data_IF_597153422780
#
_entry.id   IF_597153422780
#
_cell.length_a   1.000
_cell.length_b   1.000
_cell.length_c   1.000
_cell.angle_alpha   90.00
_cell.angle_beta   90.00
_cell.angle_gamma   90.00
#
_symmetry.space_group_name_H-M   'P 1'
#
loop_
_entity.id
_entity.type
_entity.pdbx_description
1 polymer ?
#
# COMPACT_ATOMS: atom_id res chain seq x y z
N UNK A 1 12.06 6.22 8.33
CA UNK A 1 13.16 5.88 7.37
C UNK A 1 12.08 5.28 6.34
N UNK A 2 12.49 5.94 5.38
CA UNK A 2 11.85 5.78 3.44
C UNK A 2 12.38 5.14 3.15
N UNK A 3 11.48 4.01 2.12
CA UNK A 3 12.04 3.00 1.27
C UNK A 3 11.58 3.09 0.66
N UNK A 4 12.33 3.03 -0.74
CA UNK A 4 11.76 3.53 -2.35
C UNK A 4 12.38 2.52 -2.86
N UNK A 5 11.56 2.05 -3.48
CA UNK A 5 12.00 0.32 -4.59
C UNK A 5 10.70 0.59 -5.77
N UNK A 6 11.19 0.16 -6.64
CA UNK A 6 11.30 0.44 -8.31
C UNK A 6 12.47 0.39 -9.37
N UNK A 7 12.26 0.83 -10.27
CA UNK A 7 12.96 0.88 -11.47
C UNK A 7 13.73 1.84 -11.41
N UNK A 8 14.98 1.93 -11.76
CA UNK A 8 16.05 2.89 -12.55
C UNK A 8 17.21 2.62 -11.34
N UNK A 9 17.41 4.30 -11.22
CA UNK A 9 18.91 4.43 -10.54
C UNK A 9 18.88 5.46 -8.89
N UNK A 10 20.25 5.48 -8.15
CA UNK A 10 19.62 6.31 -6.90
C UNK A 10 19.74 7.65 -7.43
N UNK A 11 20.43 8.11 -8.76
CA UNK A 11 20.89 9.21 -8.98
C UNK A 11 19.29 9.99 -9.35
N UNK A 12 18.21 9.20 -10.10
CA UNK A 12 16.98 9.63 -10.16
C UNK A 12 16.46 10.30 -9.72
N UNK A 13 16.56 9.86 -7.92
CA UNK A 13 15.73 10.52 -6.87
C UNK A 13 16.29 11.97 -6.62
N UNK A 14 17.54 12.51 -6.88
CA UNK A 14 18.00 13.92 -7.00
C UNK A 14 17.53 14.08 -5.49
N UNK A 15 18.16 12.94 -4.35
CA UNK A 15 18.11 13.59 -2.85
C UNK A 15 19.18 14.43 -2.33
N UNK A 16 18.34 15.18 -1.60
CA UNK A 16 19.36 16.48 -0.70
C UNK A 16 19.99 15.68 0.25
N UNK A 17 21.12 15.88 0.52
CA UNK A 17 22.13 15.34 1.28
C UNK A 17 22.10 14.97 2.61
N UNK A 18 20.96 15.79 3.27
CA UNK A 18 20.19 15.29 4.17
C UNK A 18 19.21 14.41 4.43
N UNK A 19 18.77 13.87 3.44
CA UNK A 19 18.02 13.05 2.94
C UNK A 19 18.79 11.75 3.00
N UNK A 20 19.95 11.74 2.69
CA UNK A 20 21.03 10.08 2.36
C UNK A 20 21.15 8.98 3.19
N UNK A 21 20.65 9.64 4.54
CA UNK A 21 20.81 8.46 5.84
C UNK A 21 19.21 8.14 6.15
N UNK A 22 18.12 8.84 5.76
CA UNK A 22 16.76 8.96 5.93
C UNK A 22 15.80 7.55 5.05
N UNK A 23 16.59 7.68 3.31
CA UNK A 23 15.84 7.03 2.42
C UNK A 23 17.10 6.02 2.00
N UNK A 24 16.39 4.88 2.01
CA UNK A 24 16.69 3.71 1.30
C UNK A 24 16.02 2.83 0.01
N UNK A 25 16.97 3.48 -1.23
CA UNK A 25 16.46 3.08 -2.68
C UNK A 25 17.11 1.27 -3.02
N UNK A 26 16.32 0.63 -2.92
CA UNK A 26 16.09 -0.56 -3.59
C UNK A 26 15.71 -1.19 -5.21
N UNK A 27 16.69 -0.98 -5.95
CA UNK A 27 16.57 -1.50 -7.00
C UNK A 27 16.33 -2.50 -8.21
N UNK A 28 15.57 -3.23 -9.08
CA UNK A 28 15.94 -4.09 -9.23
C UNK A 28 15.56 -5.28 -8.51
N UNK A 29 15.15 -5.44 -6.94
CA UNK A 29 14.92 -6.34 -6.01
C UNK A 29 13.97 -7.83 -7.04
N UNK A 30 14.86 -8.98 -6.33
CA UNK A 30 14.32 -10.35 -6.63
C UNK A 30 12.63 -10.05 -5.78
N UNK A 31 11.71 -11.06 -6.77
CA UNK A 31 10.32 -11.01 -6.87
C UNK A 31 10.29 -11.57 -5.42
N UNK A 32 10.97 -12.68 -4.27
CA UNK A 32 10.96 -12.68 -3.05
C UNK A 32 11.55 -12.07 -2.09
N UNK A 33 12.50 -10.78 -2.20
CA UNK A 33 13.38 -9.77 -1.81
C UNK A 33 12.04 -8.49 -1.92
N UNK A 34 11.54 -8.78 -2.83
CA UNK A 34 10.20 -7.18 -3.00
C UNK A 34 9.76 -7.32 -1.62
N UNK A 35 8.66 -8.83 -2.07
CA UNK A 35 7.56 -8.87 -1.02
C UNK A 35 8.19 -8.81 0.67
N UNK A 36 9.20 -9.61 0.94
CA UNK A 36 10.02 -9.46 1.98
C UNK A 36 10.29 -7.79 2.59
N UNK A 37 10.76 -7.33 1.46
CA UNK A 37 10.95 -6.12 1.91
C UNK A 37 9.08 -5.37 2.51
N UNK A 38 8.35 -4.96 1.78
CA UNK A 38 6.77 -4.93 1.42
C UNK A 38 6.62 -5.23 2.85
N UNK A 39 6.20 -6.38 3.19
CA UNK A 39 5.43 -6.68 4.48
C UNK A 39 6.15 -6.27 5.79
N UNK A 40 7.41 -5.86 5.56
CA UNK A 40 8.10 -4.96 6.92
C UNK A 40 7.26 -3.63 7.18
N UNK A 41 6.92 -3.30 6.10
CA UNK A 41 6.97 -1.71 6.05
C UNK A 41 5.39 -1.49 6.92
N UNK A 42 5.14 -0.58 7.63
CA UNK A 42 3.98 0.39 8.35
C UNK A 42 2.70 0.93 6.99
N UNK A 43 3.39 1.35 6.53
CA UNK A 43 2.37 1.72 5.34
C UNK A 43 2.87 1.22 3.68
N UNK A 44 2.27 1.61 3.05
CA UNK A 44 2.55 2.03 1.70
C UNK A 44 1.95 3.33 1.05
N UNK A 45 2.93 3.88 0.07
CA UNK A 45 2.59 5.68 -0.58
C UNK A 45 2.24 4.78 -1.39
N UNK A 46 0.96 5.20 -2.19
CA UNK A 46 0.87 5.08 -3.39
C UNK A 46 1.23 6.56 -4.23
N UNK A 47 2.41 6.35 -5.24
CA UNK A 47 2.49 7.59 -6.08
C UNK A 47 1.99 7.58 -7.32
N UNK A 48 0.83 7.41 -7.05
CA UNK A 48 0.30 7.15 -9.09
C UNK A 48 0.22 9.00 -9.98
N UNK A 49 1.64 8.37 -10.73
CA UNK A 49 1.69 9.62 -11.52
C UNK A 49 0.84 9.49 -12.48
N UNK A 50 -0.59 8.69 -12.64
CA UNK A 50 -0.74 9.12 -14.13
C UNK A 50 -2.49 8.55 -13.85
N UNK A 51 -3.66 9.33 -14.07
CA UNK A 51 -4.78 9.26 -13.76
C UNK A 51 -5.43 8.05 -14.02
N UNK A 52 -5.08 7.41 -15.08
CA UNK A 52 -5.85 5.76 -15.27
C UNK A 52 -5.86 4.70 -14.01
N UNK A 53 -4.97 4.97 -12.77
CA UNK A 53 -5.32 4.13 -12.26
C UNK A 53 -6.44 4.70 -10.91
N UNK A 54 -6.88 5.86 -11.37
CA UNK A 54 -8.35 5.80 -10.72
C UNK A 54 -10.05 5.98 -11.08
N UNK A 55 -9.34 5.45 -12.54
CA UNK A 55 -10.50 5.54 -13.53
C UNK A 55 -10.90 3.88 -15.03
N UNK A 56 -9.84 3.14 -14.32
CA UNK A 56 -9.61 2.25 -16.04
C UNK A 56 -8.75 0.99 -15.20
N UNK A 57 -7.76 1.20 -14.54
CA UNK A 57 -6.69 0.42 -14.45
C UNK A 57 -6.31 -0.03 -12.35
N UNK A 58 -6.15 -0.83 -12.17
CA UNK A 58 -5.87 -1.77 -11.15
C UNK A 58 -4.45 -1.39 -10.74
N UNK A 59 -4.02 -0.35 -9.56
CA UNK A 59 -2.65 -0.07 -9.41
C UNK A 59 -2.32 -1.57 -8.65
N UNK A 60 -0.81 -2.26 -9.18
CA UNK A 60 0.11 -2.86 -8.59
C UNK A 60 -0.01 -2.84 -6.74
N UNK A 61 0.43 -1.31 -6.70
CA UNK A 61 0.50 -1.51 -5.08
C UNK A 61 -0.60 -1.15 -4.52
N UNK A 62 -1.78 -1.01 -4.72
CA UNK A 62 -2.63 -1.72 -4.01
C UNK A 62 -3.17 -3.08 -3.98
N UNK A 63 -2.90 -3.65 -4.82
CA UNK A 63 -2.61 -5.33 -4.99
C UNK A 63 -1.63 -5.53 -3.71
N UNK A 64 -0.42 -4.87 -3.65
CA UNK A 64 0.53 -5.40 -3.01
C UNK A 64 0.24 -4.92 -1.65
N UNK A 65 -0.72 -3.90 -1.47
CA UNK A 65 -1.02 -3.60 -0.03
C UNK A 65 -2.08 -4.85 0.28
N UNK A 66 -2.95 -5.31 -0.68
CA UNK A 66 -4.20 -6.68 -0.32
C UNK A 66 -3.45 -7.58 0.18
N UNK A 67 -2.37 -7.95 -0.41
CA UNK A 67 -1.43 -9.22 -0.32
C UNK A 67 -0.54 -9.40 0.82
N UNK A 68 -0.08 -8.52 1.00
CA UNK A 68 0.76 -7.94 2.38
C UNK A 68 0.40 -7.42 3.48
N UNK A 69 -1.08 -7.01 3.32
CA UNK A 69 -1.82 -6.40 4.37
C UNK A 69 -1.49 -5.40 4.91
N UNK A 70 -0.35 -4.36 3.93
CA UNK A 70 0.27 -3.57 4.56
C UNK A 70 -0.40 -2.44 4.35
N UNK A 71 -1.03 -1.47 4.81
CA UNK A 71 -1.79 -0.94 4.37
C UNK A 71 -1.43 0.34 3.78
N UNK A 72 -2.53 1.21 3.27
CA UNK A 72 -1.95 2.37 2.26
C UNK A 72 -2.05 3.89 2.89
N UNK A 73 -1.05 4.59 2.96
CA UNK A 73 -1.42 6.14 2.92
C UNK A 73 -2.11 6.53 2.15
N UNK A 74 -3.77 6.63 1.84
CA UNK A 74 -4.52 7.27 1.39
C UNK A 74 -5.23 8.78 0.75
N UNK A 75 -5.24 9.41 0.14
CA UNK A 75 -6.47 10.16 0.26
C UNK A 75 -8.27 9.71 0.12
N UNK A 76 -8.96 10.35 -0.07
CA UNK A 76 -10.12 10.04 -0.13
C UNK A 76 -11.12 9.52 -1.54
N UNK A 77 -10.02 10.20 -2.62
CA UNK A 77 -10.24 9.71 -4.10
C UNK A 77 -10.04 8.39 -4.25
N UNK A 78 -8.58 7.74 -3.45
CA UNK A 78 -8.81 6.08 -3.33
C UNK A 78 -9.52 5.49 -3.06
N UNK A 79 -10.39 5.92 -2.11
CA UNK A 79 -11.77 4.84 -1.65
C UNK A 79 -12.69 5.51 -2.24
N UNK A 80 -12.78 5.98 -3.14
CA UNK A 80 -13.68 6.49 -4.15
C UNK A 80 -13.30 5.72 -5.22
N UNK A 81 -12.16 5.76 -5.84
CA UNK A 81 -12.53 4.37 -7.10
C UNK A 81 -11.98 2.79 -6.26
N UNK A 82 -11.70 2.76 -5.06
CA UNK A 82 -11.22 1.43 -4.62
C UNK A 82 -12.32 1.20 -3.86
N UNK A 83 -13.77 0.89 -4.12
CA UNK A 83 -14.69 0.73 -3.76
C UNK A 83 -15.15 -0.18 -2.31
N UNK A 84 -14.30 -1.19 -2.47
CA UNK A 84 -13.50 -2.79 -1.44
C UNK A 84 -12.31 -2.33 -0.54
N UNK A 85 -12.04 -1.14 -0.92
CA UNK A 85 -11.49 -0.61 0.35
C UNK A 85 -12.41 0.51 1.47
N UNK A 86 -12.06 1.31 2.61
CA UNK A 86 -13.03 1.72 3.68
C UNK A 86 -12.20 2.42 4.45
N UNK A 87 -12.55 3.33 5.19
CA UNK A 87 -11.45 4.49 5.81
C UNK A 87 -10.68 3.31 6.97
N UNK A 88 -11.30 1.93 7.50
CA UNK A 88 -10.55 1.04 8.25
C UNK A 88 -9.45 0.33 7.82
N UNK A 89 -9.59 0.07 6.36
CA UNK A 89 -8.05 -0.21 5.54
C UNK A 89 -7.14 0.30 5.53
N UNK A 90 -7.10 1.53 5.41
CA UNK A 90 -6.04 2.52 4.83
C UNK A 90 -5.58 3.87 6.03
N UNK A 91 -4.53 4.17 6.24
CA UNK A 91 -4.29 5.50 6.70
C UNK A 91 -4.68 6.43 6.07
N UNK A 92 -6.42 7.36 5.74
CA UNK A 92 -6.65 8.06 5.23
C UNK A 92 -5.78 9.81 5.75
N UNK A 93 -5.70 10.10 4.77
CA UNK A 93 -5.01 11.63 5.10
C UNK A 93 -5.75 12.52 5.37
N UNK A 94 -5.90 13.38 6.22
CA UNK A 94 -6.88 14.74 6.90
C UNK A 94 -6.62 15.34 5.83
N UNK A 95 -7.70 16.02 5.68
CA UNK A 95 -7.85 17.51 4.32
C UNK A 95 -7.00 18.61 4.78
N UNK A 96 -6.20 18.64 3.42
CA UNK A 96 -5.19 19.52 3.70
C UNK A 96 -3.55 18.81 3.56
N UNK A 97 -3.87 17.78 4.45
CA UNK A 97 -2.56 16.78 5.01
C UNK A 97 -1.94 16.65 3.84
N UNK A 98 -0.26 17.11 3.72
CA UNK A 98 0.73 16.24 2.94
C UNK A 98 0.95 14.73 3.26
N UNK A 99 2.12 14.42 2.41
CA UNK A 99 2.03 12.67 2.87
C UNK A 99 3.33 12.55 3.88
N UNK A 100 3.73 14.08 3.93
CA UNK A 100 5.04 13.66 5.32
C UNK A 100 4.04 14.08 6.51
N UNK A 101 3.62 14.80 6.08
CA UNK A 101 2.79 15.09 7.57
C UNK A 101 1.99 14.13 8.19
N UNK A 102 0.91 14.07 7.38
CA UNK A 102 0.41 12.08 7.72
C UNK A 102 1.66 10.61 7.74
N UNK A 103 2.81 11.16 7.54
CA UNK A 103 4.05 10.07 7.93
C UNK A 103 4.56 11.03 9.65
N UNK A 104 4.03 11.78 9.83
CA UNK A 104 4.69 12.28 10.89
C UNK A 104 3.75 12.01 12.21
N UNK A 105 2.35 12.26 11.81
CA UNK A 105 1.03 12.12 12.38
C UNK A 105 1.67 10.63 12.80
N UNK A 106 1.32 9.54 11.85
CA UNK A 106 1.27 8.13 12.34
C UNK A 106 2.16 7.51 13.07
N UNK A 107 3.82 8.13 12.86
CA UNK A 107 4.44 8.09 13.95
C UNK A 107 4.76 8.33 14.98
N UNK A 108 3.35 8.83 15.66
CA UNK A 108 3.22 9.30 16.94
C UNK A 108 1.74 8.66 17.40
N UNK A 109 1.38 7.83 16.37
CA UNK A 109 0.25 7.00 17.15
C UNK A 109 0.34 6.06 18.21
N UNK A 110 -0.18 5.76 19.44
CA UNK A 110 -0.30 4.22 19.51
C UNK A 110 -0.44 2.86 19.23
N UNK A 111 0.00 2.27 19.30
CA UNK A 111 0.65 0.68 18.36
C UNK A 111 -0.76 -0.19 17.97
N UNK A 112 -1.46 -0.29 18.89
CA UNK A 112 -2.57 -0.49 19.03
C UNK A 112 -3.44 0.01 17.83
N UNK A 113 -3.44 1.31 17.65
CA UNK A 113 -3.82 2.42 16.32
C UNK A 113 -3.30 2.08 15.07
N UNK A 114 -1.66 1.85 15.26
CA UNK A 114 -1.10 1.74 13.87
C UNK A 114 -1.72 0.50 13.07
N UNK A 115 -1.46 -0.18 13.93
CA UNK A 115 -1.53 -2.08 13.67
C UNK A 115 -3.22 -2.19 13.28
N UNK A 116 -4.14 -1.28 13.73
CA UNK A 116 -5.48 -1.45 13.27
C UNK A 116 -6.02 -1.70 11.98
N UNK A 117 -5.39 -0.54 10.82
CA UNK A 117 -5.51 -0.86 9.32
C UNK A 117 -5.05 -2.60 8.71
N UNK A 118 -3.71 -2.96 9.51
CA UNK A 118 -3.03 -3.57 9.12
C UNK A 118 -3.77 -5.34 9.30
N UNK A 119 -4.91 -5.37 10.53
CA UNK A 119 -5.72 -6.53 10.57
C UNK A 119 -7.36 -5.90 9.62
N UNK A 120 -7.28 -4.98 9.77
CA UNK A 120 -8.83 -4.70 9.24
C UNK A 120 -8.54 -5.27 7.67
N UNK A 121 -7.15 -4.81 7.11
CA UNK A 121 -6.83 -5.09 5.47
C UNK A 121 -6.98 -6.56 5.34
N UNK A 122 -5.84 -7.17 6.30
CA UNK A 122 -5.98 -8.67 6.50
C UNK A 122 -7.04 -9.68 6.33
N UNK A 123 -8.48 -9.18 7.25
CA UNK A 123 -9.40 -9.58 7.47
C UNK A 123 -10.27 -9.62 5.67
N UNK A 124 -9.89 -8.26 5.41
CA UNK A 124 -11.01 -8.11 4.05
C UNK A 124 -10.20 -9.09 2.92
N UNK A 125 -8.34 -9.43 3.11
CA UNK A 125 -8.02 -10.16 1.91
C UNK A 125 -8.84 -11.50 2.37
N UNK A 126 -9.04 -12.01 3.69
CA UNK A 126 -9.29 -13.33 3.80
C UNK A 126 -10.81 -13.93 3.51
N UNK A 127 -11.62 -12.59 3.36
CA UNK A 127 -13.00 -12.81 3.36
C UNK A 127 -13.25 -12.71 1.47
N UNK A 128 -12.26 -12.00 1.05
CA UNK A 128 -12.16 -11.87 -0.60
C UNK A 128 -11.43 -13.29 -1.38
N UNK A 129 -10.26 -13.69 -0.29
CA UNK A 129 -9.85 -15.18 -1.22
C UNK A 129 -11.20 -15.83 -0.80
N UNK A 130 -11.95 -15.88 0.55
CA UNK A 130 -12.80 -17.11 0.27
C UNK A 130 -14.13 -16.97 -0.23
N UNK A 131 -14.46 -15.87 -0.64
CA UNK A 131 -15.16 -15.43 -2.04
C UNK A 131 -14.57 -15.80 -2.85
N UNK A 132 -13.68 -15.65 -3.71
CA UNK A 132 -13.09 -15.85 -4.92
C UNK A 132 -12.61 -17.86 -5.08
N UNK A 133 -12.44 -18.57 -3.76
CA UNK A 133 -12.17 -19.87 -3.29
C UNK A 133 -13.64 -21.10 -3.56
N UNK A 134 -14.95 -20.27 -3.41
CA UNK A 134 -16.57 -20.67 -3.39
C UNK A 134 -16.84 -20.23 -5.08
N UNK A 135 -16.43 -19.26 -5.58
CA UNK A 135 -16.94 -19.27 -7.41
C UNK A 135 -16.06 -19.79 -8.21
N UNK A 136 -14.54 -20.22 -7.59
CA UNK A 136 -13.82 -20.97 -8.53
C UNK A 136 -14.20 -22.35 -8.11
N UNK A 137 -14.34 -22.84 -7.42
CA UNK A 137 -14.84 -23.85 -6.55
C UNK A 137 -16.43 -24.61 -7.31
N UNK A 138 -16.89 -23.56 -7.57
CA UNK A 138 -18.65 -23.63 -8.42
C UNK A 138 -18.35 -23.97 -9.60
N UNK A 139 -17.48 -23.30 -10.66
CA UNK A 139 -17.26 -23.30 -12.02
C UNK A 139 -16.26 -24.91 -12.38
N UNK A 140 -15.38 -25.35 -11.12
CA UNK A 140 -15.28 -26.47 -11.87
C UNK A 140 -15.93 -27.79 -10.78
N UNK A 141 -17.01 -27.41 -10.01
CA UNK A 141 -18.25 -28.19 -10.80
C UNK A 141 -19.41 -28.32 -11.47
N UNK A 142 -19.02 -27.24 -12.40
CA UNK A 142 -20.07 -27.30 -13.70
C UNK A 142 -19.44 -27.81 -14.36
N UNK A 143 -18.21 -28.28 -14.69
CA UNK A 143 -16.96 -28.25 -15.72
C UNK A 143 -16.78 -29.80 -15.63
#
# INVERSE_FOLDING_TARGET
>A
RVVVVGKGERRDLQLPAELEDVVSFHPWLRYPDFWSLIQRSYALVPLFGMPVYFESRISSTVLASLVTCVPLLAEQRLLDTYTFLSPRHVFLRLPGEDELSAMQRLQALPEEQLLAPRRALCELRGAMNARADELLGGYLREA
#
